data_IF_395698477673
#
_entry.id   IF_395698477673
#
_cell.length_a   1.000
_cell.length_b   1.000
_cell.length_c   1.000
_cell.angle_alpha   90.00
_cell.angle_beta   90.00
_cell.angle_gamma   90.00
#
_symmetry.space_group_name_H-M   'P 1'
#
loop_
_entity.id
_entity.type
_entity.pdbx_description
1 polymer ?
#
# COMPACT_ATOMS: atom_id res chain seq x y z
N UNK A 1 -11.41 52.72 0.96
CA UNK A 1 -10.49 51.98 1.73
C UNK A 1 -10.77 50.65 1.35
N UNK A 2 -10.73 50.05 0.28
CA UNK A 2 -10.85 48.57 0.02
C UNK A 2 -9.51 48.14 -0.40
N UNK A 3 -9.07 47.64 0.84
CA UNK A 3 -7.96 46.73 0.41
C UNK A 3 -7.67 45.78 1.82
N UNK A 4 -8.04 45.08 1.90
CA UNK A 4 -7.37 43.36 1.29
C UNK A 4 -8.20 42.41 1.39
N UNK A 5 -9.28 42.48 0.71
CA UNK A 5 -9.65 41.69 0.33
C UNK A 5 -8.93 40.17 -0.53
N UNK A 6 -8.22 40.29 -1.07
CA UNK A 6 -7.60 39.81 -2.28
C UNK A 6 -6.99 39.01 -1.88
N UNK A 7 -5.66 39.38 -0.60
CA UNK A 7 -4.85 37.99 -0.53
C UNK A 7 -6.01 37.14 -0.03
N UNK A 8 -6.84 37.02 1.40
CA UNK A 8 -7.68 36.35 1.85
C UNK A 8 -8.08 35.69 0.45
N UNK A 9 -8.97 35.71 -0.23
CA UNK A 9 -9.50 35.17 -1.67
C UNK A 9 -8.63 34.35 -2.10
N UNK A 10 -7.28 34.87 -2.35
CA UNK A 10 -6.15 34.00 -2.85
C UNK A 10 -5.73 32.60 -2.11
N UNK A 11 -5.22 32.98 -0.76
CA UNK A 11 -5.41 32.02 -0.08
C UNK A 11 -6.49 30.75 0.13
N UNK A 12 -7.71 31.40 -0.05
CA UNK A 12 -8.83 30.63 -0.35
C UNK A 12 -9.31 29.49 -1.03
N UNK A 13 -8.64 30.08 -2.16
CA UNK A 13 -8.35 29.66 -3.69
C UNK A 13 -7.38 28.44 -3.84
N UNK A 14 -6.08 28.70 -3.02
CA UNK A 14 -5.39 28.07 -3.09
C UNK A 14 -5.49 26.37 -2.15
N UNK A 15 -5.98 27.05 -1.18
CA UNK A 15 -6.34 25.71 -0.18
C UNK A 15 -7.70 24.86 -1.11
N UNK A 16 -8.36 25.11 -2.03
CA UNK A 16 -9.62 24.59 -2.53
C UNK A 16 -8.68 23.46 -3.15
N UNK A 17 -7.74 23.79 -4.41
CA UNK A 17 -7.07 22.86 -4.98
C UNK A 17 -6.60 21.60 -4.78
N UNK A 18 -5.93 21.52 -3.33
CA UNK A 18 -5.40 20.53 -3.21
C UNK A 18 -6.28 19.37 -2.44
N UNK A 19 -7.67 19.98 -1.89
CA UNK A 19 -8.10 19.29 -0.94
C UNK A 19 -9.13 18.51 -2.29
N UNK A 20 -9.88 19.24 -4.03
CA UNK A 20 -10.31 18.79 -4.40
C UNK A 20 -9.83 17.32 -5.40
N UNK A 21 -8.31 17.59 -4.97
CA UNK A 21 -7.46 16.79 -6.00
C UNK A 21 -7.24 15.41 -4.57
N UNK A 22 -6.93 15.71 -3.41
CA UNK A 22 -6.99 14.65 -2.41
C UNK A 22 -8.22 13.60 -3.12
N UNK A 23 -9.39 14.30 -2.36
CA UNK A 23 -11.03 13.66 -2.79
C UNK A 23 -11.13 13.44 -4.04
N UNK A 24 -9.97 13.20 -5.33
CA UNK A 24 -10.50 12.71 -6.59
C UNK A 24 -9.27 11.57 -6.19
N UNK A 25 -8.29 11.92 -5.59
CA UNK A 25 -7.19 10.53 -5.32
C UNK A 25 -8.00 9.44 -4.72
N UNK A 26 -9.23 10.26 -3.83
CA UNK A 26 -9.47 8.68 -2.36
C UNK A 26 -10.94 7.92 -3.86
N UNK A 27 -11.23 9.36 -4.16
CA UNK A 27 -12.05 8.47 -5.28
C UNK A 27 -11.70 7.38 -6.08
N UNK A 28 -10.51 7.53 -6.81
CA UNK A 28 -9.96 6.58 -7.56
C UNK A 28 -9.09 5.50 -6.64
N UNK A 29 -9.14 5.32 -5.33
CA UNK A 29 -8.46 4.56 -4.85
C UNK A 29 -9.62 3.70 -4.11
N UNK A 30 -11.17 4.39 -4.37
CA UNK A 30 -12.12 3.50 -4.00
C UNK A 30 -12.61 2.67 -4.86
N UNK A 31 -12.41 2.83 -6.09
CA UNK A 31 -13.14 2.94 -7.12
C UNK A 31 -14.29 2.94 -7.50
N UNK A 32 -14.51 4.43 -6.84
CA UNK A 32 -15.83 5.46 -7.05
C UNK A 32 -15.82 6.19 -8.39
N UNK A 33 -16.93 6.11 -9.50
CA UNK A 33 -17.07 6.84 -10.37
C UNK A 33 -16.82 8.65 -10.12
N UNK A 34 -15.90 8.70 -10.86
CA UNK A 34 -15.53 10.31 -10.60
C UNK A 34 -16.73 11.61 -10.86
N UNK A 35 -18.02 11.12 -11.31
CA UNK A 35 -19.32 12.09 -11.39
C UNK A 35 -19.96 11.99 -10.08
N UNK A 36 -19.28 10.73 -9.40
CA UNK A 36 -20.15 10.24 -8.01
C UNK A 36 -19.86 11.36 -6.72
N UNK A 37 -20.81 12.05 -6.06
CA UNK A 37 -20.80 12.75 -5.01
C UNK A 37 -20.66 11.95 -3.79
N UNK A 38 -19.31 12.52 -3.56
CA UNK A 38 -18.79 12.31 -2.05
C UNK A 38 -18.64 12.97 -0.94
N UNK A 39 -19.20 12.47 0.02
CA UNK A 39 -19.17 13.42 1.17
C UNK A 39 -18.40 12.72 2.29
N UNK A 40 -17.52 13.76 2.41
CA UNK A 40 -16.37 13.26 3.65
C UNK A 40 -16.68 13.79 4.78
N UNK A 41 -16.93 12.80 5.98
CA UNK A 41 -16.62 12.61 7.35
C UNK A 41 -15.73 13.03 7.98
N UNK A 42 -15.86 14.49 8.35
CA UNK A 42 -14.53 14.58 9.42
C UNK A 42 -14.63 14.59 10.49
N UNK A 43 -14.59 13.89 10.82
CA UNK A 43 -14.56 13.59 12.79
C UNK A 43 -13.89 14.96 13.41
N UNK A 44 -14.66 15.18 14.73
CA UNK A 44 -14.17 15.73 15.30
C UNK A 44 -13.09 15.28 16.41
N UNK A 45 -11.45 15.15 16.39
CA UNK A 45 -10.34 14.70 16.84
C UNK A 45 -10.14 15.37 17.78
N UNK A 46 -10.11 14.75 19.41
CA UNK A 46 -10.61 14.83 20.83
C UNK A 46 -8.72 15.32 20.63
N UNK A 47 -8.36 15.65 21.46
CA UNK A 47 -6.43 16.10 22.09
C UNK A 47 -6.26 15.25 22.97
N UNK A 48 -7.16 14.24 23.40
CA UNK A 48 -6.94 13.26 24.63
C UNK A 48 -5.78 11.79 24.50
N UNK A 49 -5.55 11.73 23.09
CA UNK A 49 -4.72 10.63 22.85
C UNK A 49 -2.98 11.38 21.81
N UNK A 50 -3.23 12.04 21.38
CA UNK A 50 -2.01 13.15 20.74
C UNK A 50 -1.06 13.10 21.52
N UNK A 51 -0.77 13.16 22.27
CA UNK A 51 0.79 13.00 23.65
C UNK A 51 0.69 11.38 23.95
N UNK A 52 -0.16 10.49 23.48
CA UNK A 52 -0.15 9.03 24.39
C UNK A 52 1.02 8.54 24.07
N UNK A 53 1.50 7.49 24.97
CA UNK A 53 2.89 7.16 24.63
C UNK A 53 3.02 5.92 23.43
N UNK A 54 4.12 6.01 22.39
CA UNK A 54 4.09 5.01 21.63
C UNK A 54 4.44 3.67 22.19
N UNK A 55 3.95 2.47 20.97
CA UNK A 55 4.24 1.07 21.26
C UNK A 55 5.91 1.13 21.23
N UNK A 56 6.01 0.07 21.49
CA UNK A 56 7.60 -0.28 21.40
C UNK A 56 8.10 -0.61 20.08
N UNK A 57 9.31 -0.51 19.31
CA UNK A 57 9.43 -0.69 17.88
C UNK A 57 9.34 -2.27 17.20
N UNK A 58 10.10 -3.11 18.33
CA UNK A 58 10.44 -4.73 18.70
C UNK A 58 8.71 -4.81 18.82
N UNK A 59 8.06 -4.74 18.89
CA UNK A 59 6.58 -5.46 19.43
C UNK A 59 6.08 -4.80 18.03
N UNK A 60 5.65 -3.40 18.13
CA UNK A 60 4.97 -3.15 16.50
C UNK A 60 5.61 -4.17 15.26
N UNK A 61 6.95 -4.39 15.37
CA UNK A 61 7.68 -5.04 14.16
C UNK A 61 7.35 -6.87 14.81
N UNK A 62 7.13 -7.17 15.84
CA UNK A 62 6.71 -9.00 15.39
C UNK A 62 5.24 -9.01 15.25
N UNK A 63 4.95 -8.18 15.39
CA UNK A 63 3.24 -8.18 15.51
C UNK A 63 2.75 -8.39 13.70
N UNK A 64 3.45 -7.02 13.10
CA UNK A 64 3.83 -6.44 11.65
C UNK A 64 4.23 -8.25 10.83
N UNK A 65 5.08 -8.94 11.51
CA UNK A 65 5.91 -10.22 10.90
C UNK A 65 4.70 -11.49 10.48
N UNK A 66 3.50 -11.02 11.33
CA UNK A 66 2.49 -12.03 11.68
C UNK A 66 1.58 -11.99 11.03
N UNK A 67 1.17 -10.43 11.12
CA UNK A 67 0.06 -9.88 10.46
C UNK A 67 0.20 -9.36 8.99
N UNK A 68 1.46 -9.59 9.15
CA UNK A 68 1.41 -8.61 7.28
C UNK A 68 1.72 -9.77 5.71
N UNK A 69 0.18 -9.57 5.03
CA UNK A 69 0.24 -10.68 3.57
C UNK A 69 1.52 -10.82 3.38
N UNK A 70 2.65 -9.72 2.51
CA UNK A 70 3.44 -10.05 1.82
C UNK A 70 4.24 -10.69 2.45
N UNK A 71 4.77 -10.72 3.81
CA UNK A 71 5.49 -11.75 4.71
C UNK A 71 5.24 -13.20 4.36
N UNK A 72 3.53 -13.28 4.36
CA UNK A 72 3.30 -14.86 4.37
C UNK A 72 3.02 -15.35 3.05
N UNK A 73 3.34 -14.07 1.98
CA UNK A 73 3.41 -14.64 0.37
C UNK A 73 4.84 -15.08 0.12
N UNK A 74 5.89 -14.34 0.90
CA UNK A 74 7.06 -14.57 0.68
C UNK A 74 7.34 -16.18 1.48
N UNK A 75 6.51 -16.31 2.44
CA UNK A 75 6.63 -17.93 2.96
C UNK A 75 5.88 -18.98 2.10
N UNK A 76 5.29 -18.52 1.20
CA UNK A 76 4.28 -18.98 0.15
C UNK A 76 5.11 -19.80 -0.77
N UNK A 77 5.79 -18.66 -1.06
CA UNK A 77 6.89 -18.13 -2.92
C UNK A 77 8.01 -19.55 -1.94
N UNK A 78 8.72 -19.65 -0.86
CA UNK A 78 9.69 -20.59 -1.03
C UNK A 78 8.98 -21.81 -1.03
N UNK A 79 7.35 -22.45 -0.28
CA UNK A 79 6.86 -23.27 -0.62
C UNK A 79 6.65 -23.79 -2.26
N UNK A 80 6.20 -22.82 -2.91
CA UNK A 80 6.16 -23.00 -3.80
C UNK A 80 7.05 -23.57 -4.93
N UNK A 81 8.52 -22.46 -4.68
CA UNK A 81 10.35 -23.18 -5.26
C UNK A 81 10.44 -24.50 -4.73
N UNK A 82 9.95 -24.99 -3.71
CA UNK A 82 9.98 -26.10 -3.04
C UNK A 82 9.41 -27.22 -4.10
N UNK A 83 7.89 -27.22 -4.30
CA UNK A 83 7.42 -27.25 -5.39
C UNK A 83 7.93 -27.57 -6.59
N UNK A 84 8.40 -26.99 -7.07
CA UNK A 84 9.64 -26.66 -8.49
C UNK A 84 10.63 -27.53 -8.27
N UNK A 85 11.31 -27.82 -7.12
CA UNK A 85 12.16 -28.51 -7.06
C UNK A 85 11.95 -29.96 -7.22
N UNK A 86 10.81 -30.43 -6.64
CA UNK A 86 10.27 -31.44 -6.48
C UNK A 86 9.67 -31.91 -8.27
N UNK A 87 8.51 -30.71 -9.25
CA UNK A 87 8.59 -31.08 -10.34
C UNK A 87 9.97 -30.60 -11.09
N UNK A 88 11.03 -30.70 -10.75
CA UNK A 88 12.30 -30.80 -11.68
C UNK A 88 12.99 -31.86 -11.46
N UNK A 89 12.59 -32.68 -10.51
CA UNK A 89 13.09 -33.99 -10.07
C UNK A 89 12.34 -35.04 -10.54
N UNK A 90 11.02 -34.89 -11.22
CA UNK A 90 10.18 -35.85 -11.69
C UNK A 90 10.54 -36.04 -13.11
N UNK A 91 11.61 -35.32 -13.62
CA UNK A 91 11.93 -35.13 -15.40
C UNK A 91 12.84 -36.77 -14.91
N UNK A 92 13.19 -37.07 -13.92
CA UNK A 92 14.04 -38.08 -13.99
C UNK A 92 13.53 -39.32 -13.94
N UNK A 93 11.55 -39.52 -13.70
CA UNK A 93 10.41 -40.56 -13.55
C UNK A 93 10.09 -40.85 -14.77
N UNK A 94 9.77 -41.89 -15.24
CA UNK A 94 8.95 -42.57 -16.28
C UNK A 94 7.27 -41.42 -16.37
N UNK A 95 7.73 -40.77 -17.59
CA UNK A 95 6.10 -40.56 -18.31
C UNK A 95 5.04 -41.23 -18.65
N UNK A 96 3.74 -41.19 -18.40
CA UNK A 96 2.89 -42.11 -19.05
C UNK A 96 1.49 -41.56 -19.76
N UNK A 97 1.43 -41.51 -20.59
CA UNK A 97 0.52 -40.71 -21.48
C UNK A 97 -0.63 -41.66 -22.35
N UNK A 98 -2.31 -41.02 -22.14
CA UNK A 98 -3.42 -41.63 -22.26
C UNK A 98 -3.89 -40.91 -23.57
N UNK A 99 -3.93 -41.40 -24.90
CA UNK A 99 -4.39 -40.52 -25.87
C UNK A 99 -5.44 -41.13 -26.43
N UNK A 100 -6.35 -40.50 -27.05
CA UNK A 100 -7.79 -40.76 -27.39
C UNK A 100 -7.82 -40.11 -29.09
N UNK A 101 -8.20 -40.60 -29.67
CA UNK A 101 -7.99 -40.02 -31.07
C UNK A 101 -9.66 -40.42 -31.85
N UNK A 102 -10.56 -39.89 -32.27
CA UNK A 102 -11.72 -39.80 -33.16
C UNK A 102 -11.79 -39.52 -34.65
N UNK A 103 -11.77 -39.99 -35.88
CA UNK A 103 -10.77 -39.52 -36.93
C UNK A 103 -12.09 -40.26 -38.00
N UNK A 104 -12.17 -39.58 -39.13
CA UNK A 104 -12.71 -39.44 -40.47
C UNK A 104 -11.92 -38.98 -41.53
N UNK A 105 -11.65 -39.56 -42.97
CA UNK A 105 -11.13 -38.78 -43.79
C UNK A 105 -11.87 -39.10 -45.21
N UNK A 106 -11.91 -38.19 -45.72
CA UNK A 106 -13.10 -37.32 -46.95
C UNK A 106 -11.12 -37.02 -48.19
N UNK A 107 -11.74 -37.68 -49.41
CA UNK A 107 -11.07 -37.55 -50.75
C UNK A 107 -11.69 -37.18 -51.69
N UNK A 108 -11.29 -36.14 -52.46
CA UNK A 108 -11.85 -35.79 -53.80
C UNK A 108 -11.60 -36.71 -55.24
N UNK A 109 -12.47 -36.98 -55.79
CA UNK A 109 -12.08 -37.83 -56.77
C UNK A 109 -12.61 -39.33 -56.80
N UNK A 110 -12.84 -39.82 -55.46
CA UNK A 110 -13.45 -41.22 -55.38
C UNK A 110 -14.80 -41.47 -55.95
N UNK A 111 -15.10 -42.48 -55.80
CA UNK A 111 -16.52 -42.82 -56.74
C UNK A 111 -17.57 -42.87 -55.45
N UNK A 112 -17.20 -42.90 -54.63
CA UNK A 112 -17.90 -42.86 -53.23
C UNK A 112 -18.35 -40.94 -52.32
N UNK A 113 -19.91 -41.36 -52.24
CA UNK A 113 -20.19 -40.18 -51.94
C UNK A 113 -19.62 -39.69 -50.35
N UNK A 114 -19.78 -38.36 -50.25
CA UNK A 114 -18.79 -37.60 -48.86
C UNK A 114 -19.34 -38.44 -47.54
N UNK A 115 -20.98 -38.55 -47.53
CA UNK A 115 -21.18 -39.75 -46.33
C UNK A 115 -20.96 -41.06 -46.17
N UNK A 116 -20.50 -41.76 -47.32
CA UNK A 116 -19.97 -42.73 -47.76
C UNK A 116 -18.57 -43.29 -46.66
N UNK A 117 -17.85 -42.22 -47.47
CA UNK A 117 -16.07 -42.16 -47.02
C UNK A 117 -16.46 -41.74 -45.44
N UNK A 118 -16.81 -40.68 -44.94
CA UNK A 118 -17.33 -40.56 -43.70
C UNK A 118 -17.23 -41.62 -42.66
N UNK A 119 -18.38 -42.73 -43.15
CA UNK A 119 -18.53 -43.89 -42.53
C UNK A 119 -17.46 -44.40 -42.72
N UNK A 120 -16.95 -44.79 -43.58
CA UNK A 120 -16.09 -46.23 -43.91
C UNK A 120 -14.96 -45.80 -43.35
N UNK A 121 -14.92 -44.31 -43.56
CA UNK A 121 -13.53 -43.88 -43.20
C UNK A 121 -13.04 -43.82 -41.44
N UNK A 122 -14.24 -44.05 -40.57
CA UNK A 122 -14.53 -43.84 -39.35
C UNK A 122 -13.58 -44.38 -38.50
N UNK A 123 -12.54 -44.03 -38.20
CA UNK A 123 -11.66 -44.89 -36.94
C UNK A 123 -11.01 -44.04 -35.27
N UNK A 124 -11.24 -45.25 -34.81
CA UNK A 124 -11.29 -45.04 -33.14
C UNK A 124 -9.93 -45.60 -32.77
N UNK A 125 -8.72 -44.81 -31.99
CA UNK A 125 -7.99 -44.78 -31.65
C UNK A 125 -7.63 -45.16 -29.93
N UNK A 126 -6.98 -45.81 -29.26
CA UNK A 126 -7.00 -45.77 -27.86
C UNK A 126 -5.41 -45.61 -27.86
N UNK A 127 -4.63 -44.94 -27.44
CA UNK A 127 -2.76 -45.37 -26.84
C UNK A 127 -2.83 -44.82 -25.85
N UNK A 128 -1.95 -46.08 -25.42
CA UNK A 128 -0.93 -46.05 -24.06
C UNK A 128 0.33 -46.00 -24.60
N UNK A 129 1.32 -44.71 -23.34
CA UNK A 129 2.40 -44.86 -23.90
C UNK A 129 2.93 -44.32 -22.89
N UNK A 130 4.30 -45.27 -22.61
CA UNK A 130 5.14 -45.52 -21.38
C UNK A 130 6.69 -44.90 -21.84
N UNK A 131 7.01 -43.65 -21.18
CA UNK A 131 8.68 -42.97 -21.69
C UNK A 131 9.13 -43.03 -20.43
N UNK A 132 10.72 -43.62 -20.41
CA UNK A 132 11.57 -44.12 -19.45
C UNK A 132 12.92 -43.30 -19.90
N UNK A 133 12.84 -41.92 -19.50
CA UNK A 133 14.48 -41.12 -19.93
C UNK A 133 15.24 -41.75 -19.41
N UNK A 134 16.46 -42.52 -20.57
CA UNK A 134 17.32 -43.21 -20.21
C UNK A 134 18.77 -42.27 -19.90
N UNK A 135 19.00 -41.12 -21.04
CA UNK A 135 19.60 -40.23 -21.17
C UNK A 135 19.15 -39.03 -21.08
N UNK A 136 19.44 -37.27 -20.56
CA UNK A 136 18.19 -36.25 -20.30
C UNK A 136 19.88 -35.78 -21.24
N UNK A 137 20.81 -35.62 -21.69
CA UNK A 137 21.77 -34.65 -21.75
C UNK A 137 21.82 -33.62 -20.72
N UNK A 138 22.00 -34.20 -19.59
CA UNK A 138 21.79 -33.45 -17.99
C UNK A 138 21.30 -32.46 -18.01
N UNK A 139 20.03 -31.91 -18.72
CA UNK A 139 18.93 -31.02 -18.45
C UNK A 139 18.25 -31.01 -17.51
N UNK A 140 17.58 -32.19 -16.91
CA UNK A 140 17.17 -32.83 -15.79
C UNK A 140 17.89 -32.03 -14.71
N UNK A 141 18.80 -32.34 -14.76
CA UNK A 141 20.41 -32.39 -13.77
C UNK A 141 20.08 -30.55 -13.41
N UNK A 142 20.07 -30.04 -14.49
CA UNK A 142 20.32 -28.53 -14.54
C UNK A 142 18.79 -27.49 -14.18
N UNK A 143 17.80 -28.56 -14.76
CA UNK A 143 16.59 -28.13 -14.10
C UNK A 143 16.58 -27.97 -12.69
N UNK A 144 17.09 -28.81 -12.02
CA UNK A 144 16.97 -29.24 -11.07
C UNK A 144 17.80 -28.22 -10.07
N UNK A 145 19.47 -27.87 -10.42
CA UNK A 145 20.17 -26.97 -10.00
C UNK A 145 19.28 -25.55 -9.74
N UNK A 146 18.71 -25.10 -11.14
CA UNK A 146 18.17 -24.50 -11.16
C UNK A 146 17.09 -23.83 -10.08
N UNK A 147 16.27 -24.72 -10.28
CA UNK A 147 15.19 -24.63 -9.11
C UNK A 147 16.00 -24.61 -7.64
N UNK A 148 16.71 -25.19 -7.79
CA UNK A 148 17.27 -24.69 -5.80
C UNK A 148 17.94 -23.72 -5.78
N UNK A 149 18.61 -22.87 -6.87
CA UNK A 149 18.85 -21.66 -6.68
C UNK A 149 17.81 -20.47 -6.97
N UNK A 150 16.79 -20.92 -7.10
CA UNK A 150 15.25 -19.85 -7.51
C UNK A 150 14.53 -20.25 -6.18
N UNK A 151 14.92 -21.48 -5.20
CA UNK A 151 14.74 -21.43 -3.85
C UNK A 151 15.32 -20.52 -2.95
N UNK A 152 16.87 -20.18 -3.49
CA UNK A 152 17.71 -19.47 -2.74
C UNK A 152 17.27 -18.00 -2.72
N UNK A 153 16.99 -18.11 -3.78
CA UNK A 153 16.52 -16.42 -4.63
C UNK A 153 15.25 -16.18 -3.74
N UNK A 154 13.74 -16.92 -3.24
CA UNK A 154 13.10 -16.91 -2.64
C UNK A 154 13.45 -16.77 -1.39
N UNK A 155 14.28 -17.14 -0.72
CA UNK A 155 15.11 -16.91 0.64
C UNK A 155 15.41 -15.85 1.05
N UNK A 156 15.91 -15.54 0.22
CA UNK A 156 16.69 -14.05 0.60
C UNK A 156 15.63 -12.67 -0.07
N UNK A 157 14.76 -13.08 -0.71
CA UNK A 157 13.84 -12.16 -1.12
C UNK A 157 12.98 -11.97 0.18
N UNK A 158 12.44 -12.95 0.85
CA UNK A 158 11.63 -12.90 1.91
C UNK A 158 12.34 -11.95 3.24
N UNK A 159 14.30 -12.44 2.92
CA UNK A 159 14.76 -11.72 3.87
C UNK A 159 14.93 -10.29 3.86
N UNK A 160 14.61 -9.83 2.71
CA UNK A 160 14.58 -8.16 2.01
C UNK A 160 13.43 -7.54 2.29
N UNK A 161 12.30 -8.52 2.33
CA UNK A 161 10.76 -7.94 2.97
C UNK A 161 11.05 -7.84 4.27
N UNK A 162 11.54 -8.31 4.95
CA UNK A 162 11.16 -8.37 6.57
C UNK A 162 12.50 -7.20 6.71
N UNK A 163 13.66 -7.07 6.10
CA UNK A 163 14.45 -5.69 6.84
C UNK A 163 14.09 -4.54 5.79
N UNK A 164 13.13 -4.34 4.79
CA UNK A 164 12.09 -3.60 4.36
C UNK A 164 11.02 -2.73 5.28
N UNK A 165 10.19 -4.37 6.05
CA UNK A 165 9.20 -3.98 7.15
C UNK A 165 10.46 -3.60 8.20
N UNK A 166 11.01 -3.94 8.42
CA UNK A 166 11.42 -3.30 9.52
C UNK A 166 11.74 -1.96 9.61
N UNK A 167 12.54 -1.62 8.43
CA UNK A 167 13.01 -0.11 7.95
C UNK A 167 12.07 0.98 8.55
N UNK A 168 10.43 0.42 7.52
CA UNK A 168 9.30 1.12 7.45
C UNK A 168 9.04 1.04 8.77
N UNK A 169 8.93 0.49 9.48
CA UNK A 169 8.10 0.20 11.05
C UNK A 169 9.37 1.04 11.69
N UNK A 170 10.93 1.54 11.77
CA UNK A 170 11.25 2.44 12.21
C UNK A 170 11.33 3.89 12.21
N UNK A 171 11.08 3.73 10.60
CA UNK A 171 10.51 5.46 9.91
C UNK A 171 9.56 5.91 10.66
N UNK A 172 8.66 5.10 10.02
CA UNK A 172 7.32 5.34 11.01
C UNK A 172 7.20 6.20 12.42
N UNK A 173 7.83 4.98 13.48
CA UNK A 173 7.89 4.85 14.96
C UNK A 173 8.76 6.95 14.94
N UNK A 174 9.83 7.16 14.47
CA UNK A 174 10.69 8.29 14.30
C UNK A 174 9.46 9.21 14.14
N UNK A 175 8.73 8.89 12.79
CA UNK A 175 7.83 9.97 12.12
C UNK A 175 6.77 9.98 13.61
N UNK A 176 6.34 9.17 13.87
CA UNK A 176 5.62 9.62 15.20
C UNK A 176 5.58 10.30 16.26
N UNK A 177 6.79 10.05 17.40
CA UNK A 177 7.79 10.45 17.90
C UNK A 177 8.13 11.74 17.80
N UNK A 178 8.75 12.41 16.55
CA UNK A 178 8.88 13.40 15.99
C UNK A 178 7.88 14.97 15.81
N UNK A 179 6.52 14.20 15.24
CA UNK A 179 5.35 14.70 15.04
C UNK A 179 4.47 14.84 16.70
N UNK A 180 5.13 14.04 17.57
CA UNK A 180 4.23 14.55 18.79
C UNK A 180 5.04 15.17 19.61
N UNK A 181 6.82 15.46 19.29
CA UNK A 181 7.82 16.52 19.77
C UNK A 181 7.32 17.88 19.43
N UNK A 182 7.09 17.93 17.73
CA UNK A 182 6.41 18.99 16.94
C UNK A 182 4.87 19.91 17.52
N UNK A 183 3.68 18.62 17.98
CA UNK A 183 2.37 19.16 18.56
C UNK A 183 2.70 19.65 19.72
N UNK A 184 3.83 19.28 20.85
CA UNK A 184 3.81 19.75 21.94
C UNK A 184 4.56 21.22 21.92
N UNK A 185 5.84 21.29 20.94
CA UNK A 185 6.15 22.55 21.00
C UNK A 185 5.02 23.62 19.96
N UNK A 186 4.39 22.95 19.52
CA UNK A 186 3.64 24.09 18.71
C UNK A 186 2.26 24.29 19.71
N UNK A 187 1.88 23.72 20.71
CA UNK A 187 0.89 24.30 21.60
C UNK A 187 1.23 25.54 22.84
N UNK A 188 2.68 24.81 22.83
CA UNK A 188 3.15 25.77 23.97
C UNK A 188 3.55 27.33 22.73
N UNK A 189 3.88 27.37 21.82
CA UNK A 189 3.70 28.17 20.70
C UNK A 189 2.74 29.04 20.89
N UNK A 190 1.60 28.58 20.25
CA UNK A 190 0.14 28.76 20.77
C UNK A 190 -0.39 29.59 21.77
N UNK A 191 -0.11 28.93 23.14
CA UNK A 191 -0.29 29.63 24.14
C UNK A 191 -0.02 30.99 24.35
N UNK A 192 1.91 30.52 24.11
CA UNK A 192 2.62 32.27 24.24
C UNK A 192 2.01 32.96 23.37
N UNK A 193 1.80 32.86 21.78
CA UNK A 193 1.31 34.01 20.88
C UNK A 193 -0.01 34.24 21.33
N UNK A 194 -1.00 33.64 22.21
CA UNK A 194 -2.59 33.81 22.35
C UNK A 194 -1.77 35.00 23.35
N UNK A 195 -1.39 34.93 24.52
CA UNK A 195 -0.77 35.62 25.41
C UNK A 195 -0.78 37.00 24.90
N UNK A 196 0.52 37.18 23.84
CA UNK A 196 1.10 38.00 23.10
C UNK A 196 -0.17 38.56 22.53
N UNK A 197 -0.88 38.44 22.02
CA UNK A 197 -1.99 38.64 21.09
C UNK A 197 -3.22 39.47 22.11
N UNK A 198 -3.41 39.04 23.29
CA UNK A 198 -4.53 39.41 24.58
C UNK A 198 -3.88 41.03 24.68
N UNK A 199 -2.06 40.78 25.28
CA UNK A 199 -1.65 41.86 25.66
C UNK A 199 -1.65 43.03 24.81
N UNK A 200 -1.65 42.98 23.27
CA UNK A 200 -1.07 43.79 22.42
C UNK A 200 -3.07 44.45 22.22
N UNK A 201 -3.67 43.52 21.99
CA UNK A 201 -5.03 43.89 21.72
C UNK A 201 -5.34 45.00 23.09
N UNK A 202 -5.08 44.77 24.04
CA UNK A 202 -5.21 45.46 25.46
C UNK A 202 -4.39 46.98 24.92
N UNK A 203 -2.92 46.32 24.98
CA UNK A 203 -2.26 47.89 24.60
C UNK A 203 -3.14 48.69 23.59
N UNK A 204 -3.72 47.70 22.78
CA UNK A 204 -4.39 49.16 21.26
C UNK A 204 -5.41 49.78 21.68
N UNK A 205 -6.10 48.92 22.44
CA UNK A 205 -7.38 49.70 23.16
C UNK A 205 -7.19 50.91 23.79
N UNK A 206 -6.18 51.26 24.78
CA UNK A 206 -5.85 51.84 25.78
C UNK A 206 -4.52 53.11 24.73
N UNK A 207 -4.47 53.13 23.31
CA UNK A 207 -4.39 53.52 22.33
C UNK A 207 -2.56 53.67 22.62
N UNK A 208 -1.82 52.80 23.36
CA UNK A 208 -0.51 52.35 23.50
C UNK A 208 0.16 52.08 22.17
N UNK A 209 -0.82 51.10 21.53
CA UNK A 209 0.14 50.50 20.19
C UNK A 209 -0.64 51.02 19.04
N UNK A 210 -0.33 50.37 18.18
CA UNK A 210 -0.70 51.04 16.54
C UNK A 210 -1.65 49.71 15.82
N UNK A 211 -1.84 50.11 15.16
CA UNK A 211 -2.51 48.83 14.29
C UNK A 211 -2.35 47.61 13.56
N UNK A 212 -0.76 48.07 13.20
CA UNK A 212 0.01 47.57 12.04
C UNK A 212 0.71 46.62 13.43
N UNK A 213 1.27 47.01 14.39
CA UNK A 213 1.58 45.89 15.35
C UNK A 213 0.44 45.12 16.18
N UNK A 214 -0.64 45.18 16.19
CA UNK A 214 -2.05 44.37 16.29
C UNK A 214 -2.34 43.30 15.29
N UNK A 215 -2.54 44.10 13.97
CA UNK A 215 -2.32 43.48 12.51
C UNK A 215 -1.02 42.24 12.41
N UNK A 216 0.00 42.31 12.70
CA UNK A 216 1.12 41.42 13.07
C UNK A 216 0.76 40.68 14.19
N UNK A 217 0.75 40.96 15.09
CA UNK A 217 0.36 39.86 16.28
C UNK A 217 -0.79 38.84 15.84
N UNK A 218 -1.87 39.07 15.29
CA UNK A 218 -2.84 38.57 14.98
C UNK A 218 -2.48 37.25 13.71
N UNK A 219 -1.43 38.20 12.84
CA UNK A 219 -1.08 36.92 12.06
C UNK A 219 -0.25 36.17 12.09
N UNK A 220 0.30 36.42 13.65
CA UNK A 220 0.84 35.63 14.01
C UNK A 220 0.32 34.55 14.88
N UNK A 221 -1.11 34.54 16.01
CA UNK A 221 -1.61 34.08 16.19
C UNK A 221 -1.95 33.08 15.53
N UNK A 222 -2.87 33.44 13.95
CA UNK A 222 -3.41 32.23 13.08
C UNK A 222 -2.19 31.33 12.59
N UNK A 223 -1.03 32.32 12.48
CA UNK A 223 0.03 30.93 12.14
C UNK A 223 0.33 29.76 13.10
N UNK A 224 0.09 30.08 14.52
CA UNK A 224 0.59 29.23 15.12
C UNK A 224 -0.31 28.34 15.49
N UNK A 225 -1.96 28.73 15.18
CA UNK A 225 -2.91 28.16 15.52
C UNK A 225 -3.09 27.03 14.19
N UNK A 226 -2.53 27.36 12.86
CA UNK A 226 -2.44 26.36 11.84
C UNK A 226 -1.48 25.62 11.93
N UNK A 227 -0.04 26.03 12.47
CA UNK A 227 1.22 24.95 12.84
C UNK A 227 0.30 24.23 13.78
N UNK A 228 -0.15 24.57 15.02
CA UNK A 228 -0.73 23.12 16.09
C UNK A 228 -1.79 22.52 15.24
N UNK A 229 -2.71 22.88 14.65
CA UNK A 229 -3.49 21.79 14.10
C UNK A 229 -2.72 20.95 13.12
N UNK A 230 -1.72 21.52 11.92
CA UNK A 230 -1.55 20.71 11.71
C UNK A 230 -0.49 19.74 12.32
N UNK A 231 0.53 20.16 12.99
CA UNK A 231 1.08 19.39 14.15
C UNK A 231 0.25 17.78 14.63
N UNK A 232 -0.93 18.74 14.86
CA UNK A 232 -2.07 17.83 15.83
C UNK A 232 -2.49 16.38 14.51
N UNK A 233 -2.95 16.65 13.06
CA UNK A 233 -2.98 15.59 12.27
C UNK A 233 -2.20 15.12 12.11
N UNK A 234 -0.73 15.33 11.95
CA UNK A 234 0.50 14.66 11.68
C UNK A 234 0.60 13.48 12.44
N UNK A 235 0.49 14.20 13.60
CA UNK A 235 0.89 12.96 15.54
C UNK A 235 -0.58 12.07 15.40
N UNK A 236 -1.40 12.36 15.20
CA UNK A 236 -2.41 11.39 14.74
C UNK A 236 -2.28 10.77 13.82
N UNK A 237 -2.09 11.08 12.80
CA UNK A 237 -2.00 10.00 11.36
C UNK A 237 -0.91 8.76 11.51
N UNK A 238 0.47 10.01 12.17
CA UNK A 238 1.26 8.66 12.18
C UNK A 238 1.35 8.05 13.57
N UNK A 239 0.54 7.81 14.34
CA UNK A 239 0.45 6.90 15.39
C UNK A 239 -0.48 6.16 14.98
N UNK A 240 -1.69 6.18 13.94
CA UNK A 240 -2.63 5.35 13.24
C UNK A 240 -1.87 4.30 12.12
N UNK A 241 -1.09 5.32 11.71
CA UNK A 241 -0.04 4.04 10.89
C UNK A 241 0.61 3.22 11.81
N UNK A 242 1.21 3.44 12.97
CA UNK A 242 1.84 2.51 13.87
C UNK A 242 0.64 1.39 14.23
N UNK A 243 -0.59 1.74 14.45
CA UNK A 243 -1.46 1.19 15.00
C UNK A 243 -1.92 -0.08 13.90
N UNK A 244 -1.76 0.29 12.87
CA UNK A 244 -2.12 -0.88 11.57
C UNK A 244 -1.02 -0.96 11.39
N UNK A 245 -0.11 -1.42 11.68
CA UNK A 245 1.13 -2.23 11.33
C UNK A 245 0.87 -2.95 13.34
N UNK A 246 0.22 -2.90 14.10
CA UNK A 246 0.38 -3.64 15.22
C UNK A 246 -1.34 -4.67 14.47
N UNK A 247 -1.90 -4.45 13.93
CA UNK A 247 -3.10 -4.74 13.46
C UNK A 247 -4.61 -4.82 13.78
N UNK A 248 -4.39 -3.07 14.79
CA UNK A 248 -5.36 -2.52 15.26
C UNK A 248 -6.44 -1.95 14.06
N UNK A 249 -7.40 -2.29 14.16
CA UNK A 249 -8.41 -1.27 13.40
C UNK A 249 -7.87 0.69 13.41
N UNK A 250 -7.77 0.93 12.59
CA UNK A 250 -8.16 2.52 12.25
C UNK A 250 -9.26 3.46 12.82
N UNK A 251 -9.08 3.81 14.21
CA UNK A 251 -10.53 4.68 14.55
C UNK A 251 -9.98 5.62 14.66
N UNK A 252 -11.08 6.63 14.07
CA UNK A 252 -10.74 8.14 14.20
C UNK A 252 -11.44 8.72 15.28
#
# INVERSE_FOLDING_TARGET
LDAPATPATYQHGTAHAPRQDNQLQLKQLLELDGESEMNLYIPTLGTENVLAPLPTKTDVYRSALVLRPEIEAGKLNIQTSDLDIKIARAGYLPTLSLSAGIGTSHANGNDFTFSEQVKQNWNNSLGFTVSVPIFSNRQTKSAVEKAKIQKQTSELDLLDDQKTLYKTIETLWLDANSAQQRYAAATEKLKSTQTSYELIQEQFNLGMKNTVELLTEKSNLLSAQQETLQAKYMAILNMQLLKFYQGEKIEL
#
